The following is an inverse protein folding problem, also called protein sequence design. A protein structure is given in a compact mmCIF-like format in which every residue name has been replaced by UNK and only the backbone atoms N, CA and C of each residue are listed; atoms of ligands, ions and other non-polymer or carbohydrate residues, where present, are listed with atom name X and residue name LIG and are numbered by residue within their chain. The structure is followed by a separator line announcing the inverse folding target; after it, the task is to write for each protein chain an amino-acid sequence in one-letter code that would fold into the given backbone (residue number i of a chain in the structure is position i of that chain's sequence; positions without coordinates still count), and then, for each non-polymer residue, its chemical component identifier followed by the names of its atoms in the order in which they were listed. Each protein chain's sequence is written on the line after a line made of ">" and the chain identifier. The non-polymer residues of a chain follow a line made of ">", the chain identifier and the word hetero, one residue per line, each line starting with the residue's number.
data_IF_168667567103
#
_entry.id   IF_168667567103
#
_cell.length_a   1.000
_cell.length_b   1.000
_cell.length_c   1.000
_cell.angle_alpha   90.00
_cell.angle_beta   90.00
_cell.angle_gamma   90.00
#
_symmetry.space_group_name_H-M   'P 1'
#
loop_
_entity.id
_entity.type
_entity.pdbx_description
1 polymer ?
#
# COMPACT_ATOMS: atom_id res chain seq x y z
N UNK A 1 -35.23 11.23 9.42
CA UNK A 1 -34.84 9.96 9.72
C UNK A 1 -33.56 9.90 10.72
N UNK A 2 -33.29 9.47 11.95
CA UNK A 2 -32.29 9.66 12.42
C UNK A 2 -31.46 8.83 12.47
N UNK A 3 -30.29 8.84 11.83
CA UNK A 3 -29.49 7.67 11.45
C UNK A 3 -29.26 7.02 12.75
N UNK A 4 -29.71 5.52 12.60
CA UNK A 4 -29.55 4.76 13.46
C UNK A 4 -28.21 4.46 13.82
N UNK A 5 -27.72 5.01 15.06
CA UNK A 5 -26.82 5.31 15.55
C UNK A 5 -26.44 3.80 16.68
N UNK A 6 -25.49 2.59 16.21
CA UNK A 6 -25.14 1.55 17.08
C UNK A 6 -24.67 1.99 18.18
N UNK A 7 -24.76 2.14 19.33
CA UNK A 7 -24.15 2.29 20.41
C UNK A 7 -22.62 1.47 20.90
N UNK A 8 -22.61 0.59 19.93
CA UNK A 8 -21.11 -0.62 19.87
C UNK A 8 -20.53 -0.68 18.31
N UNK A 9 -19.68 -0.45 18.69
CA UNK A 9 -18.26 -0.55 17.57
C UNK A 9 -18.53 -2.13 16.37
N UNK A 10 -19.19 -1.99 15.91
CA UNK A 10 -19.54 -3.60 15.16
C UNK A 10 -18.06 -4.12 14.52
N UNK A 11 -17.75 -5.50 15.29
CA UNK A 11 -16.78 -6.33 14.90
C UNK A 11 -16.39 -6.40 13.19
N UNK A 12 -15.02 -6.22 12.77
CA UNK A 12 -14.41 -6.42 11.52
C UNK A 12 -15.48 -7.42 10.55
N UNK A 13 -15.58 -8.73 11.14
CA UNK A 13 -16.36 -9.62 10.32
C UNK A 13 -17.07 -10.38 11.56
N UNK A 14 -18.50 -9.70 10.39
CA UNK A 14 -19.92 -10.05 11.18
C UNK A 14 -20.18 -11.51 9.77
N UNK A 15 -20.85 -12.45 10.67
CA UNK A 15 -21.54 -13.63 9.78
C UNK A 15 -22.55 -13.94 9.98
N UNK A 16 -23.98 -13.79 8.98
CA UNK A 16 -24.90 -13.37 8.72
C UNK A 16 -25.81 -14.61 7.73
N UNK A 17 -26.43 -15.89 8.09
CA UNK A 17 -26.61 -16.88 7.46
C UNK A 17 -25.98 -17.22 6.98
N UNK A 18 -25.98 -17.21 5.07
CA UNK A 18 -25.15 -17.65 4.05
C UNK A 18 -24.39 -16.61 3.54
N UNK A 19 -24.11 -15.36 4.70
CA UNK A 19 -22.90 -14.38 4.10
C UNK A 19 -22.00 -13.98 5.51
N UNK A 20 -20.90 -13.69 4.86
CA UNK A 20 -20.01 -13.09 5.45
C UNK A 20 -19.68 -11.51 5.45
N UNK A 21 -19.51 -10.50 6.40
CA UNK A 21 -19.58 -9.20 6.24
C UNK A 21 -18.26 -9.22 6.28
N UNK A 22 -17.74 -8.24 6.15
CA UNK A 22 -15.71 -7.98 6.29
C UNK A 22 -15.95 -6.08 6.23
N UNK A 23 -15.25 -5.49 7.23
CA UNK A 23 -15.32 -4.18 7.51
C UNK A 23 -14.33 -3.49 7.66
N UNK A 24 -13.84 -2.32 6.69
CA UNK A 24 -12.92 -1.58 7.97
C UNK A 24 -13.30 -0.21 7.41
N UNK A 25 -12.65 0.77 8.49
CA UNK A 25 -13.02 2.15 8.63
C UNK A 25 -11.71 3.01 8.18
N UNK A 26 -12.20 3.70 7.26
CA UNK A 26 -11.61 5.01 6.63
C UNK A 26 -12.14 6.32 6.95
N UNK A 27 -11.79 7.16 8.35
CA UNK A 27 -12.41 8.47 8.57
C UNK A 27 -14.15 8.42 8.30
N UNK A 28 -14.92 8.72 8.17
CA UNK A 28 -16.42 8.86 8.06
C UNK A 28 -16.77 7.70 7.26
N UNK A 29 -16.57 7.01 6.77
CA UNK A 29 -16.73 6.08 5.75
C UNK A 29 -16.40 4.27 5.74
N UNK A 30 -16.85 3.86 5.33
CA UNK A 30 -16.98 2.26 5.80
C UNK A 30 -16.92 1.22 4.43
N UNK A 31 -15.70 0.82 4.67
CA UNK A 31 -15.45 -0.24 3.08
C UNK A 31 -16.35 -1.40 3.45
N UNK A 32 -16.86 -1.99 2.49
CA UNK A 32 -17.52 -3.30 3.13
C UNK A 32 -17.16 -4.16 2.11
N UNK A 33 -17.11 -5.34 2.11
CA UNK A 33 -17.28 -6.44 1.30
C UNK A 33 -18.12 -7.54 1.72
N UNK A 34 -18.90 -8.11 1.49
CA UNK A 34 -20.00 -9.68 1.35
C UNK A 34 -19.20 -10.31 0.42
N UNK A 35 -19.02 -11.64 1.19
CA UNK A 35 -18.67 -13.14 1.01
C UNK A 35 -19.95 -14.38 0.88
N UNK A 36 -20.02 -15.15 -0.39
CA UNK A 36 -21.06 -16.04 0.21
C UNK A 36 -20.63 -17.46 0.35
N UNK A 37 -19.11 -17.32 -0.08
CA UNK A 37 -18.53 -18.63 -0.17
C UNK A 37 -16.91 -18.47 1.09
N UNK A 38 -16.74 -19.57 1.92
CA UNK A 38 -15.58 -19.79 2.57
C UNK A 38 -14.15 -18.80 2.13
N UNK A 39 -13.66 -17.80 2.45
CA UNK A 39 -12.67 -17.25 2.07
C UNK A 39 -11.99 -17.08 3.61
N UNK A 40 -10.34 -16.59 3.57
CA UNK A 40 -9.61 -16.06 4.81
C UNK A 40 -9.77 -15.09 4.52
N UNK A 41 -10.91 -14.44 5.99
CA UNK A 41 -11.06 -12.63 6.03
C UNK A 41 -9.79 -11.87 6.10
N UNK A 42 -8.43 -12.27 6.52
CA UNK A 42 -7.50 -11.42 6.27
C UNK A 42 -7.07 -10.91 4.31
N UNK A 43 -7.65 -12.44 3.84
CA UNK A 43 -7.50 -11.56 2.24
C UNK A 43 -8.27 -10.71 1.65
N UNK A 44 -9.67 -10.38 2.34
CA UNK A 44 -10.39 -9.37 2.03
C UNK A 44 -10.31 -8.31 2.69
N UNK A 45 -9.53 -8.28 4.43
CA UNK A 45 -9.28 -6.81 5.17
C UNK A 45 -8.35 -6.77 3.80
N UNK A 46 -7.57 -7.17 3.65
CA UNK A 46 -6.06 -6.56 2.52
C UNK A 46 -6.37 -5.92 1.16
N UNK A 47 -7.46 -6.39 0.65
CA UNK A 47 -8.21 -6.08 -0.44
C UNK A 47 -8.92 -4.92 -0.58
N UNK A 48 -9.44 -5.25 0.91
CA UNK A 48 -10.44 -3.64 1.44
C UNK A 48 -9.00 -2.57 1.53
N UNK A 49 -8.21 -2.80 2.28
CA UNK A 49 -6.78 -1.68 2.78
C UNK A 49 -6.63 -1.24 1.33
N UNK A 50 -6.27 -1.97 0.53
CA UNK A 50 -5.73 -2.18 -0.64
C UNK A 50 -6.91 -1.07 -1.40
N UNK A 51 -7.94 -1.10 -1.52
CA UNK A 51 -8.96 -0.44 -2.14
C UNK A 51 -8.46 1.03 -1.48
N UNK A 52 -8.56 1.26 -0.20
CA UNK A 52 -8.66 2.58 0.23
C UNK A 52 -7.47 3.10 0.26
N UNK A 53 -6.07 2.80 0.57
CA UNK A 53 -5.15 3.06 0.26
C UNK A 53 -4.55 3.59 -1.38
N UNK A 54 -5.48 3.30 -2.16
CA UNK A 54 -5.35 3.67 -3.45
C UNK A 54 -5.98 4.96 -3.97
N UNK A 55 -7.40 4.31 -3.42
CA UNK A 55 -8.05 5.84 -2.92
C UNK A 55 -7.77 6.96 -2.75
N UNK A 56 -7.09 6.72 -1.43
CA UNK A 56 -6.65 8.27 -0.23
C UNK A 56 -5.42 8.57 -1.40
N UNK A 57 -4.73 7.84 -2.43
CA UNK A 57 -3.94 8.29 -3.05
C UNK A 57 -4.16 9.21 -4.29
N UNK A 58 -5.61 8.72 -4.92
CA UNK A 58 -5.80 9.44 -5.84
C UNK A 58 -7.03 10.85 -5.59
N UNK A 59 -7.85 10.79 -4.42
CA UNK A 59 -8.93 11.44 -3.74
C UNK A 59 -8.40 12.71 -2.77
N UNK A 60 -6.75 11.94 -2.18
CA UNK A 60 -5.75 12.72 -1.13
C UNK A 60 -6.70 12.09 0.38
N UNK A 61 -7.99 12.11 0.34
CA UNK A 61 -8.46 11.96 1.59
C UNK A 61 -10.13 11.31 1.35
N UNK A 62 -10.19 10.18 2.36
CA UNK A 62 -11.30 9.09 1.88
C UNK A 62 -12.64 10.04 3.08
N UNK A 63 -13.72 10.47 1.77
CA UNK A 63 -15.01 11.02 3.21
C UNK A 63 -15.74 10.75 2.12
N UNK A 64 -17.30 11.45 3.22
CA UNK A 64 -18.94 11.28 1.92
C UNK A 64 -18.49 12.18 0.92
N UNK A 65 -17.77 13.16 1.31
CA UNK A 65 -17.81 14.25 0.36
C UNK A 65 -17.03 13.72 -1.16
N UNK A 66 -15.54 13.67 -0.57
CA UNK A 66 -14.53 13.40 -1.37
C UNK A 66 -14.83 12.56 -2.65
N UNK A 67 -15.91 11.09 -2.35
CA UNK A 67 -16.07 9.82 -2.70
C UNK A 67 -17.44 10.28 -3.72
N UNK A 68 -18.20 11.27 -2.85
CA UNK A 68 -19.27 11.85 -4.02
C UNK A 68 -18.48 12.34 -5.30
N UNK A 69 -18.14 13.41 -5.10
CA UNK A 69 -17.57 14.55 -5.72
C UNK A 69 -16.45 13.68 -6.65
N UNK A 70 -15.91 12.80 -6.29
CA UNK A 70 -14.99 11.80 -7.54
C UNK A 70 -15.45 10.50 -7.92
N UNK A 71 -16.92 10.24 -8.06
CA UNK A 71 -17.48 9.19 -8.37
C UNK A 71 -16.90 8.33 -9.63
N UNK A 72 -17.02 9.03 -10.44
CA UNK A 72 -16.50 8.43 -12.07
C UNK A 72 -14.91 7.87 -11.60
N UNK A 73 -14.05 8.28 -10.87
CA UNK A 73 -12.48 7.71 -10.74
C UNK A 73 -12.57 6.86 -10.10
N UNK A 74 -13.89 6.76 -8.76
CA UNK A 74 -13.40 5.86 -7.64
C UNK A 74 -14.21 5.11 -8.40
N UNK A 75 -14.97 4.47 -9.48
CA UNK A 75 -15.49 3.20 -10.39
C UNK A 75 -15.11 2.72 -11.28
N UNK A 76 -13.70 3.65 -11.94
CA UNK A 76 -12.90 3.12 -13.05
C UNK A 76 -11.66 2.69 -12.03
N UNK A 77 -10.90 3.37 -10.59
CA UNK A 77 -10.33 2.48 -9.78
C UNK A 77 -10.64 1.17 -9.72
N UNK A 78 -12.02 1.13 -8.83
CA UNK A 78 -12.32 -0.19 -8.57
C UNK A 78 -12.29 -1.67 -9.88
N UNK A 79 -12.89 -0.90 -11.27
CA UNK A 79 -12.80 -2.07 -11.84
C UNK A 79 -11.66 -2.70 -12.09
N UNK A 80 -10.37 -1.40 -12.40
CA UNK A 80 -9.12 -1.93 -12.84
C UNK A 80 -8.09 -2.45 -11.26
N UNK A 81 -9.09 -2.46 -10.52
CA UNK A 81 -8.31 -2.89 -9.33
C UNK A 81 -8.86 -4.40 -8.76
N UNK A 82 -9.90 -4.41 -9.02
CA UNK A 82 -10.48 -5.46 -8.72
C UNK A 82 -11.36 -6.50 -9.72
N UNK A 83 -10.80 -7.33 -9.91
CA UNK A 83 -12.03 -8.49 -10.89
C UNK A 83 -12.26 -9.47 -10.35
N UNK A 84 -13.48 -10.33 -10.29
CA UNK A 84 -14.14 -11.04 -9.99
C UNK A 84 -13.85 -11.67 -8.47
N UNK A 85 -13.14 -10.36 -8.05
CA UNK A 85 -13.15 -10.22 -6.03
C UNK A 85 -11.82 -10.66 -5.66
N UNK A 86 -11.03 -10.80 -6.74
CA UNK A 86 -9.46 -10.87 -6.47
C UNK A 86 -8.66 -9.65 -7.54
N UNK A 87 -7.82 -8.92 -6.53
CA UNK A 87 -6.98 -8.03 -6.96
C UNK A 87 -6.03 -8.29 -8.24
N UNK A 88 -6.08 -7.56 -9.45
CA UNK A 88 -5.50 -7.45 -10.45
C UNK A 88 -4.60 -6.23 -10.74
N UNK A 89 -4.91 -5.07 -10.92
CA UNK A 89 -4.14 -4.02 -11.03
C UNK A 89 -3.36 -3.37 -9.35
N UNK A 90 -2.47 -3.96 -8.74
CA UNK A 90 -2.55 -3.28 -7.51
C UNK A 90 -1.05 -2.33 -7.69
N UNK A 91 -0.45 -1.73 -8.50
CA UNK A 91 0.62 -1.18 -8.93
C UNK A 91 0.28 0.10 -9.28
N UNK A 92 0.24 1.21 -8.13
CA UNK A 92 -0.17 2.74 -8.35
C UNK A 92 0.51 3.65 -10.02
N UNK A 93 1.55 2.69 -10.24
CA UNK A 93 2.16 4.01 -11.36
C UNK A 93 1.27 3.26 -13.03
N UNK A 94 0.85 1.78 -13.11
CA UNK A 94 0.32 1.31 -13.54
C UNK A 94 -1.25 1.91 -13.81
N UNK A 95 -1.55 1.65 -12.32
CA UNK A 95 -2.90 2.67 -11.88
C UNK A 95 -3.09 3.93 -12.87
N UNK A 96 -2.32 4.88 -12.72
CA UNK A 96 -2.29 6.19 -12.46
C UNK A 96 -2.21 6.10 -14.67
N UNK A 97 -1.56 5.12 -15.35
CA UNK A 97 -1.68 5.31 -16.63
C UNK A 97 -3.25 4.62 -17.12
N UNK A 98 -3.88 4.11 -16.53
CA UNK A 98 -4.92 3.43 -16.75
C UNK A 98 -6.50 4.41 -16.14
N UNK A 99 -6.23 5.01 -15.31
CA UNK A 99 -7.37 5.96 -14.60
C UNK A 99 -6.39 7.17 -14.37
N UNK A 100 -6.45 8.13 -15.09
CA UNK A 100 -5.82 9.64 -14.76
C UNK A 100 -6.22 10.05 -13.83
N UNK A 101 -5.69 10.44 -12.68
CA UNK A 101 -5.72 11.49 -11.34
C UNK A 101 -6.74 12.65 -11.88
N UNK A 102 -7.55 12.52 -10.61
CA UNK A 102 -8.41 13.84 -11.01
C UNK A 102 -7.92 15.12 -11.00
N UNK A 103 -6.91 15.57 -12.14
CA UNK A 103 -6.10 16.89 -11.88
C UNK A 103 -6.87 18.18 -11.98
N UNK A 104 -6.50 19.35 -12.19
CA UNK A 104 -7.67 20.90 -12.84
C UNK A 104 -6.99 20.80 -14.19
N UNK A 105 -6.35 19.82 -15.05
CA UNK A 105 -6.13 19.98 -16.50
C UNK A 105 -7.11 18.94 -17.11
N UNK A 106 -7.23 17.77 -16.18
CA UNK A 106 -8.22 16.45 -16.53
C UNK A 106 -9.10 17.09 -16.47
N UNK A 107 -9.88 17.83 -15.54
CA UNK A 107 -11.34 18.34 -15.03
C UNK A 107 -12.01 19.67 -16.23
N UNK A 108 -10.52 20.56 -16.34
CA UNK A 108 -11.08 21.18 -17.64
C UNK A 108 -10.97 20.72 -19.35
N UNK A 109 -10.42 19.29 -19.38
CA UNK A 109 -10.35 18.68 -20.23
C UNK A 109 -11.80 17.60 -20.64
N UNK A 110 -12.40 17.17 -19.61
CA UNK A 110 -13.52 16.27 -19.58
C UNK A 110 -14.61 17.96 -20.14
N UNK A 111 -14.77 18.80 -19.55
CA UNK A 111 -15.92 20.17 -19.94
C UNK A 111 -15.74 20.22 -21.74
N UNK A 112 -14.60 20.11 -21.98
CA UNK A 112 -14.24 20.63 -23.62
C UNK A 112 -14.82 19.37 -24.43
N UNK A 113 -15.25 18.37 -24.17
CA UNK A 113 -15.93 17.30 -24.83
C UNK A 113 -14.43 16.60 -25.66
N UNK A 114 -13.05 16.86 -25.62
CA UNK A 114 -12.22 16.86 -26.47
C UNK A 114 -11.89 14.66 -26.22
N UNK A 115 -12.42 13.94 -26.88
CA UNK A 115 -11.79 12.70 -27.13
C UNK A 115 -10.77 12.15 -26.59
N UNK A 116 -11.10 11.51 -25.54
CA UNK A 116 -9.77 10.93 -24.73
C UNK A 116 -9.77 9.41 -25.87
N UNK A 117 -8.34 10.05 -26.46
CA UNK A 117 -7.72 8.70 -26.92
C UNK A 117 -6.85 8.24 -25.75
N UNK A 118 -7.44 7.32 -24.77
CA UNK A 118 -6.87 6.55 -23.70
C UNK A 118 -6.17 5.48 -25.10
N UNK A 119 -4.91 6.06 -25.27
CA UNK A 119 -3.91 4.96 -25.54
C UNK A 119 -4.03 4.30 -24.58
N UNK A 120 -5.21 2.90 -24.46
CA UNK A 120 -4.72 1.94 -24.00
C UNK A 120 -3.38 0.42 -24.37
N UNK A 121 -2.09 1.27 -24.24
CA UNK A 121 -1.00 0.42 -24.31
C UNK A 121 -1.06 -0.56 -23.35
N UNK A 122 -1.65 -1.49 -23.98
CA UNK A 122 -1.38 -3.10 -23.65
C UNK A 122 -0.20 -3.24 -23.25
N UNK A 123 0.03 -2.94 -21.54
CA UNK A 123 0.97 -3.52 -21.15
C UNK A 123 0.85 -4.94 -21.09
N UNK A 124 1.36 -5.93 -22.39
CA UNK A 124 1.55 -6.97 -21.66
C UNK A 124 2.07 -7.48 -20.27
N UNK A 125 2.48 -8.67 -20.10
CA UNK A 125 2.78 -8.92 -18.42
C UNK A 125 4.51 -8.31 -18.64
N UNK A 126 4.29 -7.88 -17.52
CA UNK A 126 5.76 -6.53 -17.17
C UNK A 126 6.45 -7.63 -16.49
N UNK A 127 7.42 -7.98 -16.46
CA UNK A 127 8.55 -8.85 -15.54
C UNK A 127 8.72 -7.83 -14.31
N UNK A 128 8.97 -6.74 -14.57
CA UNK A 128 9.01 -6.04 -13.29
C UNK A 128 7.94 -4.71 -12.90
N UNK A 129 6.69 -4.92 -12.37
CA UNK A 129 5.72 -4.21 -12.14
C UNK A 129 5.27 -3.02 -11.28
N UNK A 130 6.36 -2.46 -10.59
CA UNK A 130 7.13 -1.78 -9.63
C UNK A 130 7.36 -0.89 -10.68
N UNK A 131 8.01 -1.03 -11.44
CA UNK A 131 8.99 -0.15 -12.27
C UNK A 131 8.91 0.12 -13.29
N UNK A 132 8.88 1.52 -14.17
CA UNK A 132 9.21 1.48 -15.58
C UNK A 132 10.54 1.43 -16.18
N UNK A 133 10.39 1.21 -17.34
CA UNK A 133 11.61 1.16 -18.06
C UNK A 133 12.38 1.91 -18.46
N UNK A 134 11.27 3.53 -18.40
CA UNK A 134 12.20 4.75 -19.53
C UNK A 134 12.22 5.86 -18.20
N UNK A 135 12.30 5.39 -17.06
CA UNK A 135 12.67 6.49 -15.63
C UNK A 135 14.23 6.87 -15.31
N UNK A 136 14.10 8.38 -16.11
CA UNK A 136 15.18 9.03 -16.25
C UNK A 136 15.09 10.15 -14.43
N UNK A 137 15.90 10.36 -14.20
CA UNK A 137 16.82 11.89 -13.19
C UNK A 137 18.16 12.34 -13.70
N UNK A 138 17.66 13.80 -13.54
CA UNK A 138 19.09 14.77 -13.85
C UNK A 138 20.09 14.27 -13.10
N UNK A 139 20.07 12.92 -11.77
CA UNK A 139 21.10 13.06 -11.33
C UNK A 139 20.51 11.39 -10.44
N UNK A 140 21.58 10.85 -10.43
CA UNK A 140 21.82 9.57 -10.10
C UNK A 140 21.49 9.48 -8.46
N UNK A 141 20.80 9.30 -7.31
CA UNK A 141 20.91 9.48 -6.11
C UNK A 141 19.90 8.49 -5.27
N UNK A 142 20.21 8.06 -4.17
CA UNK A 142 19.59 6.74 -3.42
C UNK A 142 19.78 7.13 -1.80
N UNK A 143 18.68 7.26 -1.68
CA UNK A 143 18.76 7.67 -0.19
C UNK A 143 18.15 6.88 1.03
N UNK A 144 19.04 6.35 1.73
CA UNK A 144 18.03 5.57 3.47
C UNK A 144 18.30 6.12 4.49
N UNK A 145 16.85 6.33 4.86
CA UNK A 145 16.71 6.72 6.39
C UNK A 145 16.38 5.46 7.29
N UNK A 146 17.49 4.94 8.62
CA UNK A 146 16.90 4.49 9.60
C UNK A 146 16.16 4.72 10.27
N UNK A 147 14.77 4.12 10.70
CA UNK A 147 14.20 4.38 11.60
C UNK A 147 13.58 3.76 12.39
N UNK A 148 13.84 3.91 13.76
CA UNK A 148 13.63 2.89 14.70
C UNK A 148 12.43 3.74 16.02
N UNK A 149 11.75 2.95 16.48
CA UNK A 149 11.07 3.35 17.59
C UNK A 149 11.11 2.20 18.81
N UNK A 150 11.05 2.40 19.90
CA UNK A 150 11.27 2.14 21.00
C UNK A 150 10.18 2.08 21.61
N UNK A 151 9.02 0.83 21.78
CA UNK A 151 7.87 1.21 22.37
C UNK A 151 8.36 0.42 24.28
N UNK A 152 8.31 1.15 25.17
CA UNK A 152 8.42 0.95 26.62
C UNK A 152 7.23 0.91 27.31
N UNK A 153 7.19 -0.34 28.16
CA UNK A 153 6.06 0.19 29.10
C UNK A 153 7.03 -0.16 30.82
N UNK A 154 6.90 1.21 31.54
CA UNK A 154 7.20 1.31 32.64
C UNK A 154 6.61 1.67 34.14
N UNK A 155 6.37 0.74 35.06
CA UNK A 155 5.77 0.93 36.44
C UNK A 155 5.86 2.15 37.11
N UNK A 156 5.28 2.46 37.79
CA UNK A 156 5.16 3.53 38.88
C UNK A 156 6.48 3.19 40.06
N UNK A 157 6.74 2.11 39.49
CA UNK A 157 8.39 2.04 40.66
C UNK A 157 9.45 2.32 39.59
N UNK A 158 9.23 2.50 38.71
CA UNK A 158 10.28 3.22 37.04
C UNK A 158 11.15 1.31 36.71
N UNK A 159 10.21 0.30 37.00
CA UNK A 159 11.11 -0.45 36.17
C UNK A 159 10.22 -1.04 35.09
N UNK A 160 10.78 -1.32 34.02
CA UNK A 160 10.41 -1.61 32.73
C UNK A 160 9.98 -2.94 32.76
N UNK A 161 8.72 -2.80 32.56
CA UNK A 161 8.31 -4.31 32.37
C UNK A 161 7.62 -4.58 30.63
N UNK A 162 7.78 -3.82 29.68
CA UNK A 162 7.83 -4.19 28.24
C UNK A 162 8.78 -3.60 27.65
N UNK A 163 9.61 -4.02 26.54
CA UNK A 163 10.29 -2.89 25.60
C UNK A 163 10.28 -3.95 24.19
N UNK A 164 10.13 -3.27 23.31
CA UNK A 164 9.94 -4.09 21.99
C UNK A 164 10.83 -2.43 20.90
N UNK A 165 11.37 -3.12 19.95
CA UNK A 165 12.18 -1.89 19.28
C UNK A 165 11.48 -2.64 17.89
N UNK A 166 11.05 -1.18 16.91
CA UNK A 166 10.36 -1.15 15.59
C UNK A 166 11.06 -0.60 14.64
N UNK A 167 11.66 -1.45 13.78
CA UNK A 167 12.35 -0.70 12.88
C UNK A 167 11.99 -0.69 11.48
N UNK A 168 12.46 0.43 10.49
CA UNK A 168 11.93 0.63 9.00
C UNK A 168 13.33 1.25 8.56
N UNK A 169 13.48 0.85 7.14
CA UNK A 169 14.45 1.19 6.30
C UNK A 169 13.74 2.17 5.20
N UNK A 170 13.27 3.54 5.63
CA UNK A 170 12.61 4.09 4.08
C UNK A 170 13.56 4.53 3.41
N UNK A 171 13.32 4.41 2.04
CA UNK A 171 14.44 4.70 0.94
C UNK A 171 13.46 5.85 -0.21
N UNK A 172 14.21 6.77 -0.83
CA UNK A 172 14.57 7.68 -1.45
C UNK A 172 14.84 7.36 -2.65
N UNK A 173 14.65 6.67 -3.80
CA UNK A 173 15.27 6.28 -4.79
C UNK A 173 14.75 7.19 -5.82
N UNK A 174 16.09 7.85 -6.30
CA UNK A 174 16.22 8.64 -7.83
C UNK A 174 17.03 8.25 -8.73
N UNK A 175 17.18 6.93 -9.38
CA UNK A 175 18.12 6.11 -10.49
C UNK A 175 17.60 6.02 -11.84
N UNK A 176 18.01 6.47 -12.48
CA UNK A 176 17.62 6.06 -14.03
C UNK A 176 17.67 4.98 -13.86
N UNK A 177 17.22 3.71 -15.27
CA UNK A 177 16.64 3.40 -15.91
C UNK A 177 16.21 1.90 -15.02
N UNK A 178 16.98 0.52 -14.87
CA UNK A 178 16.26 -0.31 -13.69
C UNK A 178 17.63 -1.17 -13.12
N UNK A 179 17.56 -0.04 -12.56
CA UNK A 179 18.55 -0.44 -11.51
C UNK A 179 18.92 -1.38 -10.12
N UNK A 180 19.77 -2.57 -10.43
CA UNK A 180 19.62 -3.83 -9.61
C UNK A 180 20.77 -3.10 -8.55
N UNK A 181 19.97 -2.91 -7.10
CA UNK A 181 20.05 -2.39 -5.78
C UNK A 181 20.43 -3.42 -5.11
N UNK A 182 21.85 -3.28 -4.31
CA UNK A 182 22.35 -4.64 -2.90
C UNK A 182 22.80 -3.65 -1.95
N UNK A 183 22.05 -4.05 -0.78
CA UNK A 183 22.32 -3.59 0.36
C UNK A 183 22.72 -4.80 1.41
N UNK A 184 23.80 -4.42 2.32
CA UNK A 184 24.16 -5.36 3.32
C UNK A 184 23.87 -4.62 4.20
N UNK A 185 23.78 -4.95 5.20
CA UNK A 185 23.28 -4.25 6.82
C UNK A 185 24.28 -5.38 7.96
N UNK A 186 25.32 -4.44 8.33
CA UNK A 186 26.40 -5.05 9.06
C UNK A 186 26.14 -5.77 10.53
N UNK A 187 24.57 -5.41 11.31
CA UNK A 187 24.52 -5.89 12.22
C UNK A 187 23.10 -6.68 12.52
N UNK A 188 23.02 -7.95 11.59
CA UNK A 188 21.41 -8.80 10.88
C UNK A 188 20.84 -9.86 12.40
N UNK A 189 21.91 -10.05 12.80
CA UNK A 189 21.41 -11.12 14.14
C UNK A 189 20.94 -10.61 14.94
N UNK A 190 20.19 -9.12 15.34
CA UNK A 190 19.09 -8.34 16.30
C UNK A 190 18.10 -8.12 15.83
N UNK A 191 18.12 -8.34 14.23
CA UNK A 191 16.78 -8.09 13.34
C UNK A 191 15.58 -9.49 13.86
N UNK A 192 14.88 -9.58 14.68
CA UNK A 192 13.76 -10.74 14.21
C UNK A 192 12.89 -10.18 13.46
N UNK A 193 11.88 -11.10 12.76
CA UNK A 193 10.41 -10.86 12.33
C UNK A 193 10.46 -9.39 11.00
N UNK A 194 11.38 -9.76 9.96
CA UNK A 194 11.46 -9.08 8.88
C UNK A 194 10.75 -8.99 7.98
N UNK A 195 9.83 -7.92 7.54
CA UNK A 195 9.17 -7.94 6.18
C UNK A 195 9.53 -7.13 5.33
N UNK A 196 9.77 -7.73 3.70
CA UNK A 196 10.17 -7.02 2.82
C UNK A 196 8.91 -6.89 2.02
N UNK A 197 8.92 -5.89 1.13
CA UNK A 197 8.22 -5.44 -0.41
C UNK A 197 8.90 -6.50 -1.56
N UNK A 198 7.71 -6.82 -2.03
CA UNK A 198 8.06 -7.63 -2.92
C UNK A 198 8.95 -7.07 -4.18
N UNK A 199 9.41 -6.00 -4.40
CA UNK A 199 11.01 -5.54 -5.06
C UNK A 199 12.31 -6.62 -4.53
N UNK A 200 12.02 -6.76 -2.86
CA UNK A 200 12.96 -8.05 -3.16
C UNK A 200 13.12 -9.02 -2.74
N UNK A 201 14.23 -9.64 -3.29
CA UNK A 201 14.25 -11.57 -3.57
C UNK A 201 14.65 -11.94 -2.42
N UNK A 202 13.72 -12.53 -1.60
CA UNK A 202 13.95 -12.92 -0.71
C UNK A 202 14.84 -14.38 -0.25
N UNK A 203 15.21 -15.25 -1.60
CA UNK A 203 16.24 -16.12 -1.75
C UNK A 203 17.71 -15.77 -1.20
N UNK A 204 18.20 -14.61 -1.67
CA UNK A 204 19.48 -13.80 -1.77
C UNK A 204 19.39 -13.66 0.19
N UNK A 205 18.51 -13.34 0.92
CA UNK A 205 18.91 -12.26 1.91
C UNK A 205 18.59 -14.18 2.47
N UNK A 206 17.69 -14.69 2.61
CA UNK A 206 17.91 -15.95 3.48
C UNK A 206 19.33 -16.64 2.99
N UNK A 207 19.86 -16.86 2.25
CA UNK A 207 21.52 -17.38 1.73
C UNK A 207 22.79 -16.60 2.81
N UNK A 208 22.71 -15.66 2.34
CA UNK A 208 23.96 -14.48 2.91
C UNK A 208 22.85 -13.61 3.36
N UNK A 209 22.22 -13.01 3.57
CA UNK A 209 22.01 -12.22 4.63
C UNK A 209 21.84 -10.70 3.34
N UNK A 210 22.03 -10.50 2.28
CA UNK A 210 22.04 -9.68 1.48
C UNK A 210 20.60 -9.52 1.02
N UNK A 211 20.35 -8.09 0.77
CA UNK A 211 19.00 -7.70 0.24
C UNK A 211 19.23 -7.00 -0.94
N UNK A 212 18.37 -7.88 -1.96
CA UNK A 212 18.78 -7.64 -3.56
C UNK A 212 17.69 -6.98 -3.84
N UNK A 213 17.20 -6.35 -4.46
CA UNK A 213 16.24 -5.59 -4.98
C UNK A 213 16.30 -4.87 -6.73
N UNK A 214 15.38 -5.47 -7.33
CA UNK A 214 14.58 -3.94 -8.27
C UNK A 214 14.34 -2.61 -7.78
N UNK A 215 14.84 -1.49 -7.72
CA UNK A 215 14.18 -0.39 -6.63
C UNK A 215 12.79 0.10 -7.18
N UNK A 216 12.20 0.16 -6.57
CA UNK A 216 10.93 0.87 -7.06
C UNK A 216 11.28 2.42 -7.13
N UNK A 217 10.84 3.23 -8.15
CA UNK A 217 11.27 4.79 -8.36
C UNK A 217 10.34 5.54 -6.94
N UNK A 218 11.06 6.66 -6.36
CA UNK A 218 10.84 7.87 -5.58
C UNK A 218 10.55 7.16 -4.11
N UNK A 219 10.06 7.40 -3.20
CA UNK A 219 9.52 7.00 -2.00
C UNK A 219 9.20 5.49 -1.57
N UNK A 220 9.67 4.43 -0.70
CA UNK A 220 9.07 3.11 -0.49
C UNK A 220 10.04 2.87 0.67
N UNK A 221 9.18 1.72 1.43
CA UNK A 221 9.89 1.38 2.77
C UNK A 221 10.10 0.01 2.31
N UNK A 222 11.98 -0.08 2.51
CA UNK A 222 12.41 -1.29 1.81
C UNK A 222 12.37 -2.38 2.99
N UNK A 223 12.06 -2.34 3.97
CA UNK A 223 12.56 -3.33 4.90
C UNK A 223 11.76 -2.76 6.32
N UNK A 224 11.08 -3.58 6.99
CA UNK A 224 10.69 -3.54 8.51
C UNK A 224 10.68 -4.66 9.35
N UNK A 225 11.37 -4.37 10.23
CA UNK A 225 11.49 -5.02 11.47
C UNK A 225 10.95 -4.94 12.40
N UNK A 226 11.12 -6.41 13.34
CA UNK A 226 10.89 -5.92 15.19
C UNK A 226 12.24 -6.55 15.51
N UNK A 227 12.67 -6.25 17.08
CA UNK A 227 13.65 -6.51 17.52
C UNK A 227 13.72 -6.37 19.26
N UNK A 228 14.08 -6.81 19.94
CA UNK A 228 14.08 -6.10 21.33
C UNK A 228 15.52 -5.43 21.21
N UNK A 229 15.50 -4.35 22.55
CA UNK A 229 16.44 -3.67 22.32
C UNK A 229 17.96 -4.72 22.63
N UNK A 230 19.50 -4.34 22.42
CA UNK A 230 20.88 -4.63 22.69
C UNK A 230 20.62 -4.59 24.83
N UNK A 231 20.09 -5.00 25.25
CA UNK A 231 20.18 -5.18 26.52
C UNK A 231 21.84 -4.50 27.38
#
# INVERSE_FOLDING_TARGET
>A
MMPLSCIEEAPMVIAHNRFAFVQIHRNDVVLLAVTTSECFPLFVMEVLALVANVLQKYIKVISENTVRENFSVVYQLLEELIHNGYPLTTEMHVLEELVLPPSLDNTFRSVLDVPVKIKRRHLGPRSVPWRGTSTTHSSNEIFFDVVEHLDCIVDCEGSVRHTAVRGSVEVNCRLSGLPDVVVRLGNNDLMSDVAFPRCVRHKHYESDRTINFLSPDGKFTLLENRGKPAG
#
